data_IF_475211603350
#
_entry.id   IF_475211603350
#
_cell.length_a   1.000
_cell.length_b   1.000
_cell.length_c   1.000
_cell.angle_alpha   90.00
_cell.angle_beta   90.00
_cell.angle_gamma   90.00
#
_symmetry.space_group_name_H-M   'P 1'
#
loop_
_entity.id
_entity.type
_entity.pdbx_description
1 polymer ?
#
# COMPACT_ATOMS: atom_id res chain seq x y z
N UNK A 1 36.98 -19.69 -12.88
CA UNK A 1 36.12 -18.60 -12.56
C UNK A 1 34.55 -18.88 -13.38
N UNK A 2 33.65 -19.04 -13.17
CA UNK A 2 32.69 -19.20 -14.65
C UNK A 2 32.10 -17.46 -14.47
N UNK A 3 31.94 -17.12 -15.96
CA UNK A 3 32.03 -15.49 -15.98
C UNK A 3 30.27 -15.50 -16.27
N UNK A 4 29.72 -16.27 -16.09
CA UNK A 4 27.92 -16.36 -16.29
C UNK A 4 27.55 -16.54 -14.90
N UNK A 5 28.61 -16.25 -13.69
CA UNK A 5 27.86 -16.73 -11.98
C UNK A 5 27.65 -14.96 -11.81
N UNK A 6 28.21 -14.14 -12.20
CA UNK A 6 27.90 -12.68 -11.93
C UNK A 6 26.57 -12.33 -12.38
N UNK A 7 26.87 -12.71 -13.87
CA UNK A 7 25.56 -12.55 -14.82
C UNK A 7 24.21 -12.37 -13.84
N UNK A 8 23.86 -14.04 -13.91
CA UNK A 8 23.10 -14.31 -13.34
C UNK A 8 22.24 -14.13 -11.78
N UNK A 9 24.00 -13.66 -11.09
CA UNK A 9 23.18 -13.05 -9.55
C UNK A 9 22.64 -11.39 -9.85
N UNK A 10 23.32 -10.48 -10.90
CA UNK A 10 22.63 -9.52 -11.37
C UNK A 10 21.10 -9.81 -12.32
N UNK A 11 20.90 -10.82 -12.79
CA UNK A 11 19.56 -10.66 -13.26
C UNK A 11 18.72 -11.36 -12.41
N UNK A 12 18.90 -12.23 -11.19
CA UNK A 12 18.06 -12.86 -10.80
C UNK A 12 17.86 -11.81 -10.02
N UNK A 13 18.79 -10.89 -9.39
CA UNK A 13 18.35 -9.59 -8.02
C UNK A 13 17.77 -8.68 -9.03
N UNK A 14 17.49 -7.95 -10.39
CA UNK A 14 16.58 -7.64 -10.95
C UNK A 14 15.24 -7.77 -10.79
N UNK A 15 15.23 -9.47 -11.28
CA UNK A 15 14.01 -9.85 -11.64
C UNK A 15 13.15 -10.75 -10.41
N UNK A 16 14.02 -11.09 -9.59
CA UNK A 16 13.48 -11.19 -8.21
C UNK A 16 13.12 -10.01 -7.06
N UNK A 17 14.11 -10.11 -6.32
CA UNK A 17 13.27 -8.92 -5.36
C UNK A 17 13.08 -7.54 -5.42
N UNK A 18 14.28 -7.10 -6.49
CA UNK A 18 13.62 -5.82 -7.15
C UNK A 18 12.41 -5.55 -8.37
N UNK A 19 12.65 -6.18 -8.73
CA UNK A 19 11.11 -6.35 -9.52
C UNK A 19 9.99 -6.44 -8.86
N UNK A 20 10.35 -7.49 -7.26
CA UNK A 20 9.13 -7.68 -6.53
C UNK A 20 8.98 -6.09 -5.60
N UNK A 21 9.98 -5.78 -5.03
CA UNK A 21 9.47 -4.50 -4.25
C UNK A 21 9.15 -3.17 -5.07
N UNK A 22 9.39 -3.03 -6.34
CA UNK A 22 8.71 -2.33 -7.60
C UNK A 22 7.25 -2.69 -7.62
N UNK A 23 6.77 -3.74 -8.12
CA UNK A 23 5.68 -3.87 -8.13
C UNK A 23 4.12 -3.89 -7.03
N UNK A 24 5.59 -4.06 -5.81
CA UNK A 24 4.59 -3.80 -4.67
C UNK A 24 4.35 -2.78 -3.86
N UNK A 25 5.72 -1.70 -4.11
CA UNK A 25 5.56 -0.45 -3.27
C UNK A 25 5.86 0.91 -4.40
N UNK A 26 6.12 0.71 -5.32
CA UNK A 26 6.08 1.60 -6.49
C UNK A 26 5.42 2.15 -7.31
N UNK A 27 4.69 0.38 -7.97
CA UNK A 27 4.00 0.25 -8.95
C UNK A 27 2.64 1.78 -8.88
N UNK A 28 2.72 2.08 -10.26
CA UNK A 28 0.96 2.65 -10.59
C UNK A 28 1.11 4.04 -9.94
N UNK A 29 0.21 4.77 -10.71
CA UNK A 29 0.46 6.28 -11.12
C UNK A 29 -0.24 6.85 -10.02
N UNK A 30 0.07 7.99 -9.65
CA UNK A 30 -0.55 9.48 -8.76
C UNK A 30 -1.77 9.70 -9.76
N UNK A 31 -3.24 9.73 -9.01
CA UNK A 31 -3.83 10.02 -9.75
C UNK A 31 -5.03 11.08 -8.88
N UNK A 32 -5.97 11.51 -8.78
CA UNK A 32 -6.66 12.39 -8.13
C UNK A 32 -5.89 12.72 -6.47
N UNK A 33 -5.95 13.61 -5.93
CA UNK A 33 -5.96 14.06 -4.38
C UNK A 33 -6.66 15.13 -4.04
N UNK A 34 -7.52 14.48 -2.83
CA UNK A 34 -8.30 15.09 -1.80
C UNK A 34 -7.80 15.57 -0.49
N UNK A 35 -8.24 16.79 0.19
CA UNK A 35 -8.20 16.83 1.46
C UNK A 35 -9.66 16.78 2.33
N UNK A 36 -9.35 16.05 2.95
CA UNK A 36 -10.14 15.93 4.54
C UNK A 36 -9.83 16.67 5.82
N UNK A 37 -10.83 17.61 5.93
CA UNK A 37 -10.53 17.93 7.08
C UNK A 37 -11.71 18.26 8.47
N UNK A 38 -12.86 18.22 7.95
CA UNK A 38 -14.09 17.83 8.40
C UNK A 38 -14.16 16.77 8.97
N UNK A 39 -15.07 16.58 9.99
CA UNK A 39 -15.04 15.07 10.99
C UNK A 39 -16.47 15.09 11.31
N UNK A 40 -17.58 14.28 11.64
CA UNK A 40 -18.83 14.34 12.12
C UNK A 40 -19.31 13.29 12.12
N UNK A 41 -19.98 12.60 13.34
CA UNK A 41 -20.74 11.89 14.11
C UNK A 41 -21.66 10.92 12.69
N UNK A 42 -22.27 12.16 11.89
CA UNK A 42 -23.46 11.91 11.13
C UNK A 42 -22.91 13.12 9.88
N UNK A 43 -23.41 12.33 8.66
CA UNK A 43 -23.24 13.20 7.22
C UNK A 43 -24.41 12.65 6.69
N UNK A 44 -25.14 13.78 6.12
CA UNK A 44 -26.10 13.78 5.02
C UNK A 44 -25.25 13.47 3.16
N UNK A 45 -25.42 12.94 2.97
CA UNK A 45 -25.17 12.68 1.69
C UNK A 45 -25.90 13.00 0.63
N UNK A 46 -25.12 13.38 -0.72
CA UNK A 46 -26.17 14.45 -1.93
C UNK A 46 -27.86 13.74 -2.36
N UNK A 47 -27.54 12.44 -2.06
CA UNK A 47 -28.98 12.06 -2.28
C UNK A 47 -30.39 11.59 -1.35
N UNK A 48 -29.63 12.60 -0.35
CA UNK A 48 -30.49 12.51 1.21
C UNK A 48 -30.13 11.77 2.10
N UNK A 49 -29.45 10.78 1.92
CA UNK A 49 -29.56 9.36 2.61
C UNK A 49 -28.59 9.83 3.70
N UNK A 50 -28.74 9.73 4.74
CA UNK A 50 -28.28 10.05 6.31
C UNK A 50 -27.48 8.48 6.78
N UNK A 51 -25.85 9.12 7.06
CA UNK A 51 -25.03 8.23 7.67
C UNK A 51 -24.56 8.80 9.01
N UNK A 52 -25.17 7.67 10.06
CA UNK A 52 -24.85 7.47 11.55
C UNK A 52 -23.91 6.86 12.03
N UNK A 53 -22.48 7.01 12.41
CA UNK A 53 -21.72 6.75 12.55
C UNK A 53 -21.54 6.47 14.32
N UNK A 54 -21.78 5.05 14.88
CA UNK A 54 -22.44 4.88 16.18
C UNK A 54 -20.73 4.64 16.96
N UNK A 55 -19.52 4.72 16.57
CA UNK A 55 -18.41 4.29 17.55
C UNK A 55 -17.38 5.40 17.35
N UNK A 56 -17.70 6.73 16.26
CA UNK A 56 -16.57 7.58 16.21
C UNK A 56 -17.26 8.93 15.24
N UNK A 57 -15.97 9.16 14.69
CA UNK A 57 -16.68 10.12 13.84
C UNK A 57 -15.94 9.70 12.35
N UNK A 58 -16.75 10.04 11.42
CA UNK A 58 -16.09 10.07 9.91
C UNK A 58 -15.94 11.38 9.65
N UNK A 59 -15.02 11.20 8.74
CA UNK A 59 -14.34 12.09 7.85
C UNK A 59 -15.68 12.76 6.62
N UNK A 60 -15.38 14.12 5.91
CA UNK A 60 -16.34 14.32 5.18
C UNK A 60 -16.45 13.00 3.76
N UNK A 61 -17.73 12.47 3.14
CA UNK A 61 -17.81 11.80 2.45
C UNK A 61 -16.93 12.47 0.92
N UNK A 62 -16.21 11.54 0.35
CA UNK A 62 -15.70 12.12 -1.09
C UNK A 62 -16.39 11.08 -2.52
N UNK A 63 -17.00 11.61 -3.01
CA UNK A 63 -17.59 11.10 -4.70
C UNK A 63 -16.52 10.92 -5.52
N UNK A 64 -16.09 9.03 -5.57
CA UNK A 64 -15.03 9.52 -7.12
C UNK A 64 -15.52 9.15 -7.87
N UNK A 65 -15.13 9.58 -9.13
CA UNK A 65 -15.19 8.86 -10.24
C UNK A 65 -14.64 7.74 -11.17
N UNK A 66 -14.70 6.65 -10.46
CA UNK A 66 -13.75 5.52 -10.99
C UNK A 66 -14.20 4.54 -12.22
N UNK A 67 -13.30 4.11 -12.80
CA UNK A 67 -13.22 3.77 -14.07
C UNK A 67 -12.28 2.06 -14.01
N UNK A 68 -12.71 1.36 -14.71
CA UNK A 68 -12.14 0.00 -14.98
C UNK A 68 -11.10 0.02 -16.03
N UNK A 69 -10.68 1.25 -16.62
CA UNK A 69 -9.40 1.74 -17.34
C UNK A 69 -8.25 1.78 -16.03
N UNK A 70 -8.51 2.23 -14.94
CA UNK A 70 -7.88 2.58 -13.40
C UNK A 70 -7.21 0.89 -13.63
N UNK A 71 -7.81 -0.12 -14.08
CA UNK A 71 -6.86 -1.19 -13.30
C UNK A 71 -6.95 -1.42 -12.65
N UNK A 72 -5.92 -2.01 -11.43
CA UNK A 72 -6.12 -1.92 -10.01
C UNK A 72 -5.93 -0.47 -9.12
N UNK A 73 -6.87 -0.33 -8.51
CA UNK A 73 -6.07 0.92 -7.88
C UNK A 73 -6.09 0.74 -6.35
N UNK A 74 -5.31 1.48 -5.78
CA UNK A 74 -4.85 2.01 -4.53
C UNK A 74 -5.72 3.21 -3.76
N UNK A 75 -5.30 3.12 -2.43
CA UNK A 75 -5.76 4.54 -1.77
C UNK A 75 -4.35 5.00 -1.05
N UNK A 76 -3.62 5.96 -1.26
CA UNK A 76 -2.37 6.13 -0.26
C UNK A 76 -3.00 7.23 0.72
N UNK A 77 -3.32 7.24 2.23
CA UNK A 77 -3.48 8.43 2.87
C UNK A 77 -2.51 8.70 3.79
N UNK A 78 -2.20 10.01 3.50
CA UNK A 78 -1.40 10.52 4.50
C UNK A 78 -2.19 11.88 5.93
N UNK A 79 -1.56 11.13 6.84
CA UNK A 79 -2.55 11.70 8.17
C UNK A 79 -1.55 12.82 8.57
N UNK A 80 -1.93 14.05 8.75
CA UNK A 80 -0.94 15.06 9.77
C UNK A 80 -1.37 15.12 11.04
N UNK A 81 -0.53 14.80 11.64
CA UNK A 81 -0.90 14.95 13.24
C UNK A 81 -0.93 16.74 13.39
N UNK A 82 -2.13 16.94 14.33
CA UNK A 82 -1.66 18.08 14.68
C UNK A 82 -0.66 18.60 15.82
N UNK A 83 0.23 19.99 15.90
CA UNK A 83 0.79 20.42 16.73
C UNK A 83 0.87 19.70 18.06
N UNK A 84 1.35 18.97 18.70
CA UNK A 84 1.18 19.35 20.36
C UNK A 84 2.51 19.67 20.84
N UNK A 85 2.39 19.49 22.50
CA UNK A 85 3.34 19.73 23.30
C UNK A 85 5.00 18.37 22.96
N UNK A 86 6.06 19.42 22.18
CA UNK A 86 7.00 18.44 22.29
C UNK A 86 7.58 17.26 23.48
N UNK A 87 7.39 16.01 23.05
CA UNK A 87 7.64 14.78 23.80
C UNK A 87 6.22 14.03 23.98
N UNK A 88 5.45 14.30 23.45
CA UNK A 88 3.95 13.78 23.60
C UNK A 88 4.17 12.02 22.77
N UNK A 89 3.57 11.10 23.57
CA UNK A 89 3.82 10.07 23.44
C UNK A 89 3.49 9.74 21.84
N UNK A 90 4.15 8.79 20.55
CA UNK A 90 3.62 7.70 19.73
C UNK A 90 2.51 7.40 20.40
N UNK A 91 1.24 7.29 19.36
CA UNK A 91 -0.21 6.54 19.42
C UNK A 91 -0.84 6.03 18.37
N UNK A 92 -1.18 4.77 18.48
CA UNK A 92 -1.93 4.16 17.56
C UNK A 92 -3.60 4.29 17.38
N UNK A 93 -4.07 5.33 16.51
CA UNK A 93 -5.40 4.87 16.02
C UNK A 93 -5.71 4.04 15.38
N UNK A 94 -7.10 3.62 15.21
CA UNK A 94 -7.52 2.97 14.29
C UNK A 94 -8.15 3.35 13.74
N UNK A 95 -8.88 3.27 11.94
CA UNK A 95 -9.23 3.50 10.86
C UNK A 95 -10.05 2.86 10.33
N UNK A 96 -11.54 2.89 9.96
CA UNK A 96 -11.99 1.99 8.38
C UNK A 96 -12.53 2.73 7.60
N UNK A 97 -11.77 2.34 6.42
CA UNK A 97 -11.93 2.58 5.03
C UNK A 97 -13.09 2.39 4.23
N UNK A 98 -13.96 2.60 3.77
CA UNK A 98 -15.34 2.24 3.16
C UNK A 98 -15.07 2.52 1.81
N UNK A 99 -15.59 1.97 0.96
CA UNK A 99 -15.83 2.45 -0.83
C UNK A 99 -17.32 1.95 -1.12
N UNK A 100 -18.45 2.74 -1.25
CA UNK A 100 -19.42 1.82 -1.48
C UNK A 100 -19.83 2.48 -3.00
N UNK A 101 -20.93 1.92 -3.52
CA UNK A 101 -21.65 1.99 -5.19
C UNK A 101 -22.82 1.49 -4.74
N UNK A 102 -23.79 1.91 -4.80
CA UNK A 102 -25.18 2.10 -4.66
C UNK A 102 -25.60 1.61 -3.41
N UNK A 103 -25.25 2.59 -2.17
CA UNK A 103 -25.40 1.96 -0.92
C UNK A 103 -25.19 0.42 -0.60
N UNK A 104 -23.95 -0.02 -1.42
CA UNK A 104 -23.63 -1.34 -1.11
C UNK A 104 -22.03 -1.14 -0.92
N UNK A 105 -21.22 -1.91 0.05
CA UNK A 105 -19.56 -1.66 -0.04
C UNK A 105 -18.90 -2.69 -0.66
N UNK A 106 -18.60 -2.09 -1.72
CA UNK A 106 -17.84 -2.94 -2.43
C UNK A 106 -16.05 -3.16 -1.76
N UNK A 107 -15.40 -2.05 -1.02
CA UNK A 107 -14.63 -2.55 -0.35
C UNK A 107 -14.47 -1.89 1.25
N UNK A 108 -14.13 -2.55 2.45
CA UNK A 108 -14.12 -2.28 3.61
C UNK A 108 -12.70 -2.74 3.83
N UNK A 109 -12.04 -2.13 4.92
CA UNK A 109 -10.99 -2.78 5.46
C UNK A 109 -10.43 -1.74 6.49
N UNK A 110 -10.35 -2.38 7.48
CA UNK A 110 -9.91 -1.64 9.18
C UNK A 110 -7.99 -1.50 9.09
N UNK A 111 -7.51 -0.53 9.47
CA UNK A 111 -6.28 -0.17 9.50
C UNK A 111 -5.60 0.53 10.79
N UNK A 112 -4.70 0.51 11.21
CA UNK A 112 -4.11 1.29 12.39
C UNK A 112 -3.00 2.08 11.63
N UNK A 113 -3.14 3.32 12.50
CA UNK A 113 -2.14 4.48 12.25
C UNK A 113 -1.23 4.67 13.28
N UNK A 114 0.24 4.41 12.89
CA UNK A 114 0.98 5.06 13.98
C UNK A 114 1.01 7.10 13.65
N UNK A 115 1.22 7.27 14.63
CA UNK A 115 1.01 8.96 14.65
C UNK A 115 1.77 9.54 15.76
N UNK A 116 2.90 10.30 15.15
CA UNK A 116 3.90 11.46 16.55
C UNK A 116 3.16 12.67 16.22
N UNK A 117 3.35 13.28 17.51
CA UNK A 117 2.99 14.73 17.39
C UNK A 117 3.93 15.59 16.26
N UNK A 118 2.80 16.11 15.28
CA UNK A 118 3.21 17.27 14.43
C UNK A 118 4.28 16.48 12.99
N UNK A 119 3.79 14.71 13.29
CA UNK A 119 4.32 14.60 12.40
C UNK A 119 3.45 14.03 11.03
N UNK A 120 3.78 13.45 9.48
CA UNK A 120 3.15 12.75 8.70
C UNK A 120 2.94 11.14 8.80
N UNK A 121 2.06 10.52 8.84
CA UNK A 121 2.32 9.31 8.82
C UNK A 121 0.97 9.16 7.32
N UNK A 122 2.10 7.83 6.35
CA UNK A 122 1.38 7.86 5.33
C UNK A 122 1.43 6.13 5.19
N UNK A 123 0.18 5.47 4.85
CA UNK A 123 -0.29 4.14 4.66
C UNK A 123 -1.16 4.60 3.15
N UNK A 124 -0.69 2.97 3.07
CA UNK A 124 -1.29 2.29 1.79
C UNK A 124 -2.73 2.02 2.09
N UNK A 125 -3.96 1.76 1.24
CA UNK A 125 -4.97 0.69 2.12
C UNK A 125 -5.55 0.35 0.86
N UNK A 126 -5.84 -0.79 0.76
CA UNK A 126 -6.29 -1.45 -0.04
C UNK A 126 -5.64 -1.44 -1.58
N UNK A 127 -5.52 -2.83 -2.30
CA UNK A 127 -5.66 -3.09 -3.96
C UNK A 127 -7.18 -3.20 -4.35
N UNK A 128 -7.54 -2.88 -5.22
CA UNK A 128 -9.16 -3.03 -5.81
C UNK A 128 -9.11 -3.16 -7.08
N UNK A 129 -9.55 -4.14 -7.75
CA UNK A 129 -9.58 -4.01 -9.40
C UNK A 129 -11.10 -3.98 -8.95
N UNK A 130 -11.44 -2.53 -10.02
CA UNK A 130 -12.72 -2.06 -10.57
C UNK A 130 -13.64 -3.15 -11.53
N UNK A 131 -14.68 -3.43 -11.35
CA UNK A 131 -15.47 -3.94 -12.61
C UNK A 131 -16.54 -3.26 -12.77
N UNK A 132 -17.05 -2.12 -12.63
CA UNK A 132 -18.00 -1.10 -13.16
C UNK A 132 -17.34 0.25 -13.04
N UNK A 133 -17.88 0.89 -13.91
CA UNK A 133 -17.62 2.32 -14.38
C UNK A 133 -18.80 3.13 -12.94
N UNK A 134 -18.06 4.16 -12.51
CA UNK A 134 -19.19 4.60 -11.82
C UNK A 134 -18.87 6.06 -10.54
N UNK A 135 -19.86 6.48 -9.63
CA UNK A 135 -19.58 7.22 -8.70
C UNK A 135 -19.09 6.33 -7.75
N UNK A 136 -18.44 6.67 -6.79
CA UNK A 136 -17.91 5.64 -5.82
C UNK A 136 -18.01 6.94 -4.57
N UNK A 137 -18.80 6.50 -3.65
CA UNK A 137 -18.31 7.05 -2.04
C UNK A 137 -17.17 6.57 -1.20
N UNK A 138 -16.42 7.15 -1.04
CA UNK A 138 -15.34 6.93 0.11
C UNK A 138 -15.96 7.21 1.45
N UNK A 139 -15.42 6.62 1.92
CA UNK A 139 -15.82 6.93 3.46
C UNK A 139 -14.76 6.00 4.54
N UNK A 140 -14.12 7.38 5.01
CA UNK A 140 -13.05 7.36 6.17
C UNK A 140 -13.58 7.70 7.82
N UNK A 141 -13.77 6.59 8.16
CA UNK A 141 -14.13 6.46 9.92
C UNK A 141 -13.32 6.45 10.85
N UNK A 142 -13.00 7.18 11.56
CA UNK A 142 -12.26 6.63 12.71
C UNK A 142 -12.80 5.48 13.89
N UNK A 143 -11.75 4.48 14.19
CA UNK A 143 -12.72 3.31 15.15
C UNK A 143 -12.87 3.57 16.55
N UNK A 144 -13.33 4.44 17.03
CA UNK A 144 -12.72 4.78 18.34
C UNK A 144 -12.67 6.13 18.83
N UNK A 145 -12.40 6.78 19.70
CA UNK A 145 -11.42 7.91 20.35
C UNK A 145 -9.86 7.91 20.40
N UNK A 146 -10.46 9.16 19.30
CA UNK A 146 -8.77 9.31 18.68
C UNK A 146 -7.74 10.20 19.98
N UNK A 147 -6.65 9.18 19.76
CA UNK A 147 -5.29 9.53 20.40
C UNK A 147 -4.76 10.90 20.44
N UNK A 148 -4.22 10.65 19.31
CA UNK A 148 -3.62 12.23 18.56
C UNK A 148 -4.68 13.25 17.83
N UNK A 149 -4.83 14.23 17.91
CA UNK A 149 -5.26 15.18 17.11
C UNK A 149 -4.72 15.08 15.34
N UNK A 150 -5.05 14.69 14.90
CA UNK A 150 -5.36 14.55 13.20
C UNK A 150 -5.85 15.63 12.58
N UNK A 151 -4.87 16.67 12.16
CA UNK A 151 -5.33 18.40 11.26
C UNK A 151 -5.72 18.00 9.96
N UNK A 152 -5.39 17.20 9.19
CA UNK A 152 -5.90 16.69 8.02
C UNK A 152 -5.65 15.55 7.46
N UNK A 153 -6.30 14.82 6.89
CA UNK A 153 -5.94 13.47 5.71
C UNK A 153 -5.84 13.60 4.60
N UNK A 154 -4.88 13.58 4.20
CA UNK A 154 -4.66 13.72 2.11
C UNK A 154 -4.56 12.18 1.68
N UNK A 155 -5.94 12.03 1.04
CA UNK A 155 -6.01 11.09 0.24
C UNK A 155 -6.31 11.27 -1.19
N UNK A 156 -5.05 10.36 -1.89
CA UNK A 156 -4.06 10.05 -3.26
C UNK A 156 -5.03 8.60 -3.88
N UNK A 157 -5.56 9.03 -4.90
CA UNK A 157 -5.96 7.33 -5.49
C UNK A 157 -4.97 7.26 -6.34
N UNK A 158 -4.53 5.88 -6.32
CA UNK A 158 -3.33 5.52 -7.06
C UNK A 158 -3.93 4.23 -8.07
N UNK A 159 -3.95 4.96 -9.50
CA UNK A 159 -4.29 3.65 -10.45
C UNK A 159 -2.93 3.12 -11.04
N UNK A 160 -3.26 2.09 -11.74
CA UNK A 160 -2.79 1.27 -12.71
C UNK A 160 -2.02 0.43 -12.03
N UNK A 161 -2.10 -0.18 -10.83
CA UNK A 161 -1.11 -0.53 -10.18
C UNK A 161 -0.53 -2.01 -10.63
N UNK A 162 0.35 -2.37 -10.77
CA UNK A 162 1.16 -4.22 -11.17
C UNK A 162 0.97 -5.01 -10.14
N UNK A 163 0.05 -6.07 -11.03
CA UNK A 163 0.40 -7.11 -9.77
C UNK A 163 1.95 -8.21 -10.01
N UNK A 164 2.05 -8.19 -8.89
CA UNK A 164 3.43 -9.15 -8.99
C UNK A 164 3.06 -10.76 -9.77
N UNK A 165 3.82 -10.09 -10.42
CA UNK A 165 3.87 -11.63 -11.78
C UNK A 165 4.98 -12.63 -10.75
N UNK A 166 4.59 -13.76 -9.79
CA UNK A 166 5.11 -14.82 -9.02
C UNK A 166 5.60 -15.57 -10.25
N UNK A 167 5.70 -15.85 -11.07
CA UNK A 167 6.87 -16.40 -11.55
C UNK A 167 7.90 -16.50 -12.08
N UNK A 168 8.25 -14.79 -12.45
CA UNK A 168 8.94 -13.67 -12.69
C UNK A 168 9.93 -13.73 -11.59
N UNK A 169 9.27 -13.73 -9.89
CA UNK A 169 10.14 -13.34 -8.76
C UNK A 169 10.92 -14.66 -8.75
N UNK A 170 9.84 -15.75 -8.74
CA UNK A 170 10.54 -16.82 -8.50
C UNK A 170 11.77 -17.36 -8.95
N UNK A 171 11.55 -17.18 -10.64
CA UNK A 171 12.70 -17.52 -11.98
C UNK A 171 13.60 -16.57 -11.22
N UNK A 172 13.80 -15.04 -10.66
CA UNK A 172 14.65 -14.42 -10.39
C UNK A 172 15.36 -14.95 -9.14
N UNK A 173 14.67 -15.16 -8.09
CA UNK A 173 15.10 -15.82 -6.64
C UNK A 173 16.07 -17.32 -7.59
N UNK A 174 15.54 -18.06 -8.27
CA UNK A 174 16.25 -19.82 -8.72
C UNK A 174 17.43 -18.90 -9.63
N UNK A 175 17.23 -18.00 -10.35
CA UNK A 175 18.64 -18.08 -11.05
C UNK A 175 20.15 -16.74 -9.78
N UNK A 176 19.57 -16.27 -9.09
CA UNK A 176 19.73 -16.10 -7.74
C UNK A 176 20.62 -17.20 -7.10
N UNK A 177 20.07 -18.18 -6.66
CA UNK A 177 20.58 -19.33 -6.19
C UNK A 177 21.75 -19.71 -7.09
N UNK A 178 21.48 -19.97 -8.44
CA UNK A 178 22.32 -20.46 -9.40
C UNK A 178 23.38 -20.02 -9.42
N UNK A 179 23.60 -18.59 -9.76
CA UNK A 179 24.48 -17.22 -9.49
C UNK A 179 25.23 -17.25 -8.50
N UNK A 180 25.08 -17.57 -7.69
CA UNK A 180 25.52 -17.91 -5.82
C UNK A 180 26.54 -18.93 -6.31
N UNK A 181 26.16 -20.21 -6.01
CA UNK A 181 26.53 -21.50 -6.37
C UNK A 181 27.82 -21.56 -7.33
N UNK A 182 27.62 -20.94 -8.79
CA UNK A 182 28.74 -20.93 -9.47
C UNK A 182 29.65 -19.77 -9.09
N UNK A 183 29.45 -18.77 -8.13
CA UNK A 183 30.57 -18.15 -7.28
C UNK A 183 31.59 -18.54 -6.65
N UNK A 184 29.94 -19.12 -5.80
CA UNK A 184 30.84 -19.95 -4.52
C UNK A 184 31.83 -21.46 -5.13
N UNK A 185 31.59 -21.87 -5.85
CA UNK A 185 32.07 -23.44 -6.26
C UNK A 185 33.86 -23.56 -6.47
N UNK A 186 34.23 -22.30 -6.94
CA UNK A 186 35.42 -22.42 -6.79
C UNK A 186 36.77 -22.51 -5.54
N UNK A 187 35.67 -21.82 -4.61
CA UNK A 187 36.18 -21.69 -3.17
C UNK A 187 35.52 -22.60 -2.00
N UNK A 188 35.16 -23.48 -2.54
CA UNK A 188 35.04 -25.12 -1.77
C UNK A 188 36.22 -26.10 -1.72
N UNK A 189 36.63 -25.94 -0.25
CA UNK A 189 37.51 -26.99 0.01
C UNK A 189 36.95 -28.93 -0.27
N UNK A 190 37.63 -29.45 -1.37
CA UNK A 190 37.55 -30.58 -1.63
C UNK A 190 37.13 -30.94 -2.91
N UNK A 191 37.07 -30.17 -3.84
CA UNK A 191 36.84 -30.80 -5.25
C UNK A 191 38.75 -31.02 -6.47
N UNK A 192 39.41 -30.41 -5.69
CA UNK A 192 41.38 -30.55 -6.25
C UNK A 192 41.68 -31.47 -5.56
N UNK A 193 40.97 -33.10 -5.21
CA UNK A 193 41.59 -34.20 -4.53
C UNK A 193 40.82 -35.39 -5.52
N UNK A 194 41.77 -35.57 -6.53
CA UNK A 194 40.99 -36.81 -7.13
C UNK A 194 40.81 -36.80 -8.80
N UNK A 195 41.66 -36.72 -9.38
CA UNK A 195 41.94 -37.40 -10.99
C UNK A 195 43.31 -37.12 -11.43
N UNK A 196 43.92 -37.78 -10.68
CA UNK A 196 45.46 -37.85 -11.81
C UNK A 196 45.46 -38.83 -12.21
N UNK A 197 45.21 -39.37 -13.53
CA UNK A 197 45.77 -40.85 -14.21
C UNK A 197 47.22 -41.32 -14.06
#
# INVERSE_FOLDING_TARGET
MSRYGPLLLMLGLLLGPVYYLYAEYSSGQPGETFTLSERAARWTLPDGTILHFVRGQAYRPLTLKLDPQMNRIAFRLTFQGAAAEPGAPQASDEYRLSLMQADQPVFQRAFAVKLSSGANSSVDVGRLELYYPGAYEFLLEEAGTPRIPVSQVTVQVRQNIETVFAPLVWGGVAMLIAGLALVIEPYLPGRRAGWRP
#
